data_IF_241395482123
#
_entry.id   IF_241395482123
#
_cell.length_a   1.000
_cell.length_b   1.000
_cell.length_c   1.000
_cell.angle_alpha   90.00
_cell.angle_beta   90.00
_cell.angle_gamma   90.00
#
_symmetry.space_group_name_H-M   'P 1'
#
loop_
_entity.id
_entity.type
_entity.pdbx_description
1 polymer ?
#
# COMPACT_ATOMS: atom_id res chain seq x y z
N UNK A 1 -24.98 0.21 -17.88
CA UNK A 1 -23.87 1.32 -17.92
C UNK A 1 -23.00 1.79 -17.25
N UNK A 2 -22.30 1.60 -17.07
CA UNK A 2 -20.96 1.98 -15.92
C UNK A 2 -20.73 3.40 -15.65
N UNK A 3 -20.86 4.20 -14.90
CA UNK A 3 -20.55 5.35 -14.82
C UNK A 3 -19.23 6.13 -15.08
N UNK A 4 -18.89 6.34 -15.75
CA UNK A 4 -17.10 6.65 -16.42
C UNK A 4 -16.92 7.52 -14.89
N UNK A 5 -17.89 8.50 -14.49
CA UNK A 5 -17.59 9.41 -13.24
C UNK A 5 -17.66 9.15 -12.08
N UNK A 6 -18.05 7.93 -11.73
CA UNK A 6 -17.83 7.16 -10.22
C UNK A 6 -17.07 6.81 -9.90
N UNK A 7 -15.88 7.52 -9.96
CA UNK A 7 -15.04 7.32 -9.22
C UNK A 7 -14.61 7.04 -7.36
N UNK A 8 -14.56 5.77 -7.10
CA UNK A 8 -14.47 5.94 -5.75
C UNK A 8 -13.78 6.86 -5.19
N UNK A 9 -14.17 7.77 -4.39
CA UNK A 9 -13.82 8.93 -3.23
C UNK A 9 -13.61 8.54 -2.17
N UNK A 10 -14.30 7.44 -1.60
CA UNK A 10 -14.70 7.06 -0.26
C UNK A 10 -13.68 6.58 0.17
N UNK A 11 -12.54 6.40 -0.07
CA UNK A 11 -11.43 5.78 0.10
C UNK A 11 -10.38 6.90 0.89
N UNK A 12 -10.63 8.32 0.13
CA UNK A 12 -9.82 9.44 0.01
C UNK A 12 -10.78 10.28 1.37
N UNK A 13 -12.12 9.99 1.59
CA UNK A 13 -13.07 10.36 2.84
C UNK A 13 -12.73 9.82 4.15
N UNK A 14 -11.98 8.30 4.19
CA UNK A 14 -12.26 7.85 5.70
C UNK A 14 -10.65 8.21 6.08
N UNK A 15 -11.15 8.91 7.09
CA UNK A 15 -10.56 9.25 8.18
C UNK A 15 -10.49 8.69 9.57
N UNK A 16 -10.14 7.81 9.55
CA UNK A 16 -10.26 6.82 11.32
C UNK A 16 -9.41 6.84 12.28
N UNK A 17 -8.94 7.46 13.29
CA UNK A 17 -8.26 7.64 14.18
C UNK A 17 -8.21 5.75 15.28
N UNK A 18 -8.18 4.76 14.82
CA UNK A 18 -8.15 3.82 15.81
C UNK A 18 -6.92 3.94 16.76
N UNK A 19 -8.08 3.57 18.23
CA UNK A 19 -7.06 2.96 19.00
C UNK A 19 -7.30 1.82 20.06
N UNK A 20 -6.38 0.98 19.84
CA UNK A 20 -6.63 -0.27 20.23
C UNK A 20 -5.74 -0.53 21.96
N UNK A 21 -6.89 -0.62 22.40
CA UNK A 21 -6.44 -1.44 24.16
C UNK A 21 -6.38 -2.48 24.22
N UNK A 22 -4.95 -2.99 24.69
CA UNK A 22 -4.54 -4.53 24.62
C UNK A 22 -5.16 -5.23 25.85
N UNK A 23 -5.00 -4.38 26.86
CA UNK A 23 -5.80 -5.27 28.11
C UNK A 23 -7.29 -4.76 28.55
N UNK A 24 -7.94 -3.85 27.76
CA UNK A 24 -9.48 -4.31 27.66
C UNK A 24 -9.62 -3.26 29.35
N UNK A 25 -9.20 -2.19 29.64
CA UNK A 25 -8.93 -1.65 31.21
C UNK A 25 -10.08 -0.39 30.49
N UNK A 26 -9.98 0.36 28.89
CA UNK A 26 -10.39 1.27 28.71
C UNK A 26 -9.69 2.74 29.06
N UNK A 27 -8.29 2.61 29.31
CA UNK A 27 -7.53 3.42 29.78
C UNK A 27 -6.64 3.67 28.65
N UNK A 28 -5.71 4.89 28.37
CA UNK A 28 -4.84 5.50 27.98
C UNK A 28 -3.72 4.96 28.23
N UNK A 29 -3.20 4.28 27.14
CA UNK A 29 -1.44 3.86 28.00
C UNK A 29 -1.06 4.77 26.58
N UNK A 30 0.32 4.52 27.21
CA UNK A 30 1.39 4.89 26.57
C UNK A 30 2.10 3.94 25.40
N UNK A 31 2.43 4.39 24.63
CA UNK A 31 2.61 3.28 23.33
C UNK A 31 3.25 2.12 23.35
N UNK A 32 2.81 0.98 23.40
CA UNK A 32 3.78 -0.50 23.62
C UNK A 32 3.90 -0.84 21.89
N UNK A 33 4.64 -2.04 22.13
CA UNK A 33 4.65 -2.05 20.78
C UNK A 33 3.12 -3.13 20.21
N UNK A 34 3.28 -2.84 18.47
CA UNK A 34 1.97 -3.51 18.14
C UNK A 34 2.18 -4.42 16.91
N UNK A 35 1.13 -5.08 16.88
CA UNK A 35 1.28 -6.03 15.53
C UNK A 35 0.43 -5.15 14.32
N UNK A 36 1.41 -4.79 13.11
CA UNK A 36 1.13 -4.60 12.18
C UNK A 36 0.70 -5.30 11.11
N UNK A 37 -0.68 -5.73 10.51
CA UNK A 37 -1.18 -6.30 9.41
C UNK A 37 -1.45 -5.17 8.16
N UNK A 38 -0.35 -5.86 6.89
CA UNK A 38 -0.62 -5.54 5.88
C UNK A 38 -1.37 -6.47 5.10
N UNK A 39 -2.30 -5.94 4.29
CA UNK A 39 -3.39 -6.88 3.13
C UNK A 39 -2.92 -5.72 1.63
N UNK A 40 -2.22 -6.60 1.00
CA UNK A 40 -1.64 -5.76 -0.49
C UNK A 40 -2.73 -6.54 -1.51
N UNK A 41 -3.03 -5.61 -2.22
CA UNK A 41 -3.75 -5.88 -3.39
C UNK A 41 -3.10 -6.19 -5.11
N UNK A 42 -3.60 -7.47 -5.01
CA UNK A 42 -2.86 -8.00 -6.45
C UNK A 42 -3.73 -8.13 -7.16
N UNK A 43 -5.02 -7.76 -7.46
CA UNK A 43 -5.64 -8.03 -8.29
C UNK A 43 -5.18 -7.41 -10.05
N UNK A 44 -5.81 -7.76 -10.68
CA UNK A 44 -5.31 -7.67 -12.53
C UNK A 44 -5.08 -6.08 -12.92
N UNK A 45 -5.83 -5.21 -12.07
CA UNK A 45 -6.19 -3.70 -12.21
C UNK A 45 -4.19 -3.29 -11.65
N UNK A 46 -3.42 -3.98 -10.87
CA UNK A 46 -2.14 -4.03 -10.71
C UNK A 46 -0.92 -4.11 -11.24
N UNK A 47 -1.24 -4.68 -12.05
CA UNK A 47 -0.31 -5.87 -12.93
C UNK A 47 -0.62 -5.84 -14.39
N UNK A 48 -1.57 -5.59 -15.26
CA UNK A 48 -1.84 -5.85 -16.88
C UNK A 48 -2.17 -4.48 -17.19
N UNK A 49 -1.72 -3.95 -18.15
CA UNK A 49 -1.86 -2.70 -18.73
C UNK A 49 -3.39 -2.44 -19.79
N UNK A 50 -4.54 -4.12 -19.69
CA UNK A 50 -5.33 -4.41 -20.21
C UNK A 50 -6.64 -3.62 -18.75
N UNK A 51 -6.27 -3.37 -17.87
CA UNK A 51 -6.88 -3.36 -17.07
C UNK A 51 -6.41 -2.14 -15.70
N UNK A 52 -5.37 -1.33 -16.07
CA UNK A 52 -5.21 0.01 -16.05
C UNK A 52 -3.97 -0.30 -15.10
N UNK A 53 -3.14 -1.46 -15.00
CA UNK A 53 -2.07 -1.74 -14.29
C UNK A 53 -0.50 -1.09 -14.44
N UNK A 54 -0.54 -0.35 -15.81
CA UNK A 54 0.98 0.23 -16.17
C UNK A 54 0.72 1.01 -15.41
N UNK A 55 1.90 2.06 -15.20
CA UNK A 55 2.58 3.09 -14.98
C UNK A 55 3.20 4.16 -15.65
N UNK A 56 4.06 3.25 -16.21
CA UNK A 56 5.35 3.68 -17.34
C UNK A 56 5.64 2.41 -18.49
N UNK A 57 5.56 2.99 -19.19
CA UNK A 57 6.20 2.21 -20.24
C UNK A 57 7.97 2.31 -21.06
N UNK A 58 8.40 3.40 -19.97
CA UNK A 58 9.39 3.90 -20.34
C UNK A 58 10.87 1.89 -19.49
N UNK A 59 11.27 1.72 -20.56
CA UNK A 59 12.46 0.94 -20.41
C UNK A 59 13.19 1.18 -18.81
N UNK A 60 13.08 -0.03 -18.16
CA UNK A 60 13.82 0.13 -16.72
C UNK A 60 15.32 -0.81 -16.78
N UNK A 61 16.00 -0.50 -15.54
CA UNK A 61 16.94 -1.79 -15.84
C UNK A 61 17.31 -2.00 -14.65
N UNK A 62 17.12 -3.30 -13.74
CA UNK A 62 17.28 -3.64 -12.59
C UNK A 62 17.83 -4.74 -12.20
N UNK A 63 19.23 -4.75 -11.53
CA UNK A 63 20.12 -5.62 -11.73
C UNK A 63 20.76 -6.37 -13.19
N UNK A 64 20.52 -5.51 -13.73
CA UNK A 64 21.02 -6.17 -15.19
C UNK A 64 20.07 -6.55 -16.00
N UNK A 65 18.84 -6.76 -15.42
CA UNK A 65 17.58 -7.23 -16.61
C UNK A 65 16.95 -5.84 -16.96
N UNK A 66 16.61 -5.75 -18.23
CA UNK A 66 15.69 -4.94 -18.49
C UNK A 66 14.22 -5.04 -18.49
N UNK A 67 13.55 -4.34 -18.30
CA UNK A 67 12.05 -4.98 -18.28
C UNK A 67 11.28 -3.14 -18.57
N UNK A 68 10.11 -3.66 -20.08
CA UNK A 68 9.83 -2.70 -20.51
C UNK A 68 8.42 -1.74 -20.13
N UNK A 69 8.35 -1.80 -18.65
CA UNK A 69 7.17 -1.20 -18.07
C UNK A 69 7.29 -1.44 -16.07
N UNK A 70 6.91 -0.52 -16.15
CA UNK A 70 6.93 -0.06 -15.09
C UNK A 70 5.25 -0.25 -14.17
N UNK A 71 4.72 -1.24 -13.10
CA UNK A 71 3.44 -1.32 -12.92
C UNK A 71 3.09 -0.89 -11.92
N UNK A 72 1.74 -0.94 -11.37
CA UNK A 72 1.78 -0.25 -9.92
C UNK A 72 2.70 -1.10 -8.75
N UNK A 73 2.23 -2.48 -9.08
CA UNK A 73 2.66 -3.48 -8.28
C UNK A 73 4.38 -2.92 -7.69
N UNK A 74 4.90 -3.20 -9.29
CA UNK A 74 6.04 -2.20 -8.55
C UNK A 74 6.46 -1.10 -7.71
N UNK A 75 5.83 -0.33 -7.79
CA UNK A 75 5.59 0.88 -6.97
C UNK A 75 5.09 0.38 -5.64
N UNK A 76 4.48 -0.61 -5.28
CA UNK A 76 3.43 -1.27 -4.06
C UNK A 76 4.83 -1.50 -3.17
N UNK A 77 5.60 -2.18 -4.12
CA UNK A 77 6.61 -3.50 -3.35
C UNK A 77 7.75 -2.68 -3.18
N UNK A 78 8.16 -1.51 -3.82
CA UNK A 78 9.07 -0.26 -3.09
C UNK A 78 8.69 0.10 -1.90
N UNK A 79 7.66 0.71 -2.15
CA UNK A 79 6.73 1.50 -0.80
C UNK A 79 6.34 1.20 0.45
N UNK A 80 6.59 -0.61 -0.12
CA UNK A 80 6.04 -1.52 0.85
C UNK A 80 7.42 -2.08 2.14
N UNK A 81 8.69 -2.28 1.31
CA UNK A 81 9.77 -2.51 1.85
C UNK A 81 10.26 -0.99 2.62
N UNK A 82 10.17 0.00 1.95
CA UNK A 82 10.77 1.46 2.80
C UNK A 82 9.60 1.75 3.74
N UNK A 83 8.22 1.22 4.16
CA UNK A 83 7.50 1.61 5.12
C UNK A 83 8.03 0.41 6.10
N UNK A 84 8.29 -1.18 5.74
CA UNK A 84 8.70 -2.11 7.08
C UNK A 84 10.27 -1.74 7.42
N UNK A 85 10.98 -0.83 6.37
CA UNK A 85 12.25 -0.14 7.01
C UNK A 85 11.83 1.01 7.42
N UNK A 86 11.15 1.75 7.91
CA UNK A 86 10.57 3.06 8.38
C UNK A 86 10.20 2.46 9.97
N UNK A 87 9.67 1.28 9.69
CA UNK A 87 9.01 0.42 11.30
C UNK A 87 9.86 -0.14 11.87
N UNK A 88 11.06 -0.95 11.46
CA UNK A 88 12.07 -1.48 12.21
C UNK A 88 12.95 -0.52 12.58
N UNK A 89 13.24 1.09 12.31
CA UNK A 89 14.30 2.03 12.71
C UNK A 89 13.53 2.83 13.84
N UNK A 90 11.73 2.79 13.25
CA UNK A 90 11.47 4.18 14.40
C UNK A 90 11.22 2.72 15.81
N UNK A 91 11.94 1.76 15.58
CA UNK A 91 11.62 1.03 17.19
C UNK A 91 10.13 0.18 17.60
N UNK A 92 9.36 -0.10 16.16
CA UNK A 92 7.89 -0.31 16.73
C UNK A 92 8.03 -1.73 16.89
#
# INVERSE_FOLDING_TARGET
IVDPDNMGDLGDAINARLWYDEDCDNVYDAARPVDIMLTLDFSGSMLYNQYGGVVSSDPITINGTTYNETTKIDLVELGTRQFIDFLQNAGA
#
